data_IF_661361234564
#
_entry.id   IF_661361234564
#
_cell.length_a   1.000
_cell.length_b   1.000
_cell.length_c   1.000
_cell.angle_alpha   90.00
_cell.angle_beta   90.00
_cell.angle_gamma   90.00
#
_symmetry.space_group_name_H-M   'P 1'
#
loop_
_entity.id
_entity.type
_entity.pdbx_description
1 polymer ?
#
# COMPACT_ATOMS: atom_id res chain seq x y z
N UNK A 1 -2.57 -16.72 0.96
CA UNK A 1 -3.03 -15.38 1.28
C UNK A 1 -2.77 -15.19 2.21
N UNK A 2 -1.84 -14.68 2.42
CA UNK A 2 -0.99 -13.82 3.65
C UNK A 2 -1.01 -11.93 3.34
N UNK A 3 -1.74 -11.33 3.84
CA UNK A 3 -2.06 -10.22 3.96
C UNK A 3 -0.87 -9.28 4.77
N UNK A 4 -0.06 -8.18 4.53
CA UNK A 4 0.95 -7.62 5.44
C UNK A 4 0.29 -6.26 4.84
N UNK A 5 -0.06 -5.47 6.11
CA UNK A 5 0.01 -3.83 5.93
C UNK A 5 0.83 -3.48 6.73
N UNK A 6 1.70 -2.31 6.08
CA UNK A 6 2.36 -1.23 6.79
C UNK A 6 1.76 0.12 6.76
N UNK A 7 1.79 0.76 7.83
CA UNK A 7 1.43 2.04 8.01
C UNK A 7 2.58 2.75 9.06
N UNK A 8 3.13 4.11 7.72
CA UNK A 8 3.65 4.63 8.15
C UNK A 8 3.37 6.05 8.08
N UNK A 9 3.84 6.89 9.40
CA UNK A 9 3.31 8.41 9.91
C UNK A 9 5.01 9.16 9.54
N UNK A 10 4.73 9.99 8.23
CA UNK A 10 6.27 10.66 8.26
C UNK A 10 5.18 12.41 7.83
N UNK A 11 6.42 13.14 8.89
CA UNK A 11 5.58 14.56 7.99
C UNK A 11 4.28 14.89 8.98
N UNK A 12 3.40 14.27 9.26
CA UNK A 12 1.96 14.76 9.38
C UNK A 12 1.22 13.44 8.15
N UNK A 13 1.65 13.23 7.62
CA UNK A 13 1.31 12.66 6.08
C UNK A 13 1.33 11.10 6.95
N UNK A 14 0.16 10.75 6.37
CA UNK A 14 -0.30 9.08 6.64
C UNK A 14 0.01 8.28 5.53
N UNK A 15 0.81 6.96 4.94
CA UNK A 15 1.03 6.36 4.20
C UNK A 15 0.69 4.99 4.44
N UNK A 16 -0.19 4.34 3.91
CA UNK A 16 -0.45 2.86 4.07
C UNK A 16 -0.24 2.12 2.92
N UNK A 17 0.62 0.85 3.15
CA UNK A 17 1.20 0.33 1.94
C UNK A 17 0.41 -1.48 2.25
N UNK A 18 -0.15 -1.99 0.79
CA UNK A 18 -0.72 -3.14 1.35
C UNK A 18 0.12 -4.38 0.53
N UNK A 19 0.37 -5.12 1.01
CA UNK A 19 1.37 -6.62 0.51
C UNK A 19 0.25 -7.92 0.51
N UNK A 20 0.10 -8.57 -0.59
CA UNK A 20 -0.61 -9.88 -0.50
C UNK A 20 0.71 -10.80 -1.02
N UNK A 21 0.71 -11.70 -0.41
CA UNK A 21 1.52 -12.70 -0.49
C UNK A 21 3.04 -12.62 -1.38
N UNK A 22 3.46 -11.06 -0.65
CA UNK A 22 4.64 -10.97 -1.45
C UNK A 22 4.69 -9.73 -2.07
N UNK A 23 3.39 -9.03 -2.90
CA UNK A 23 3.59 -8.35 -3.73
C UNK A 23 2.37 -7.18 -3.14
N UNK A 24 3.04 -6.06 -3.49
CA UNK A 24 2.69 -4.43 -3.03
C UNK A 24 1.20 -4.33 -4.19
N UNK A 25 0.21 -4.43 -3.54
CA UNK A 25 -1.12 -4.37 -4.04
C UNK A 25 -1.77 -2.79 -3.91
N UNK A 26 -1.34 -2.09 -3.24
CA UNK A 26 -1.97 -0.83 -2.78
C UNK A 26 -1.08 -0.03 -2.05
N UNK A 27 -1.18 1.46 -2.07
CA UNK A 27 -0.60 2.26 -1.04
C UNK A 27 -1.68 3.81 -1.07
N UNK A 28 -1.60 3.91 -0.17
CA UNK A 28 -2.69 4.82 0.40
C UNK A 28 -2.04 5.94 0.91
N UNK A 29 -1.91 7.34 0.38
CA UNK A 29 -1.16 8.20 1.14
C UNK A 29 -2.52 9.57 1.64
N UNK A 30 -2.32 10.25 2.60
CA UNK A 30 -3.10 10.96 2.97
C UNK A 30 -4.63 10.72 2.69
N UNK A 31 -5.07 9.83 2.57
CA UNK A 31 -6.62 8.22 2.74
C UNK A 31 -6.74 8.91 0.74
N UNK A 32 -5.61 9.20 0.22
CA UNK A 32 -5.79 8.79 -1.48
C UNK A 32 -5.29 7.38 -1.61
N UNK A 33 -6.00 6.42 -1.87
CA UNK A 33 -5.86 5.69 -2.43
C UNK A 33 -4.96 5.81 -3.81
N UNK A 34 -3.38 5.02 -3.80
CA UNK A 34 -2.76 4.75 -5.51
C UNK A 34 -2.76 3.99 -5.46
N UNK A 35 -3.74 2.92 -5.86
CA UNK A 35 -3.56 1.60 -6.40
C UNK A 35 -2.96 1.29 -7.85
N UNK A 36 -1.75 0.70 -7.25
CA UNK A 36 -0.55 0.10 -8.04
C UNK A 36 -1.05 -0.44 -9.05
N UNK A 37 -1.49 -0.08 -10.32
CA UNK A 37 -1.46 -1.14 -11.51
C UNK A 37 -0.60 -2.12 -11.85
N UNK A 38 -1.11 -3.25 -10.78
CA UNK A 38 0.14 -3.95 -11.32
C UNK A 38 -0.24 -4.80 -12.45
N UNK A 39 0.32 -4.53 -12.86
CA UNK A 39 0.37 -5.17 -14.58
C UNK A 39 0.75 -6.60 -14.45
N UNK A 40 -0.55 -7.71 -14.20
CA UNK A 40 0.01 -9.32 -14.59
C UNK A 40 0.48 -9.35 -16.10
N UNK A 41 1.74 -9.89 -15.73
CA UNK A 41 2.20 -9.64 -17.13
C UNK A 41 2.64 -11.74 -16.63
#
# INVERSE_FOLDING_TARGET
MCYCFHRIIENGQERVEVEEDGQLKSITVNGKEQLLRLEHN
#
